data_IF_577231237783
#
_entry.id   IF_577231237783
#
_cell.length_a   1.000
_cell.length_b   1.000
_cell.length_c   1.000
_cell.angle_alpha   90.00
_cell.angle_beta   90.00
_cell.angle_gamma   90.00
#
_symmetry.space_group_name_H-M   'P 1'
#
loop_
_entity.id
_entity.type
_entity.pdbx_description
1 polymer ?
#
# COMPACT_ATOMS: atom_id res chain seq x y z
N UNK A 1 6.43 -29.21 14.68
CA UNK A 1 5.75 -28.48 15.03
C UNK A 1 3.98 -29.14 15.23
N UNK A 2 3.72 -28.94 16.67
CA UNK A 2 2.01 -29.57 17.10
C UNK A 2 1.07 -28.77 15.99
N UNK A 3 0.02 -29.54 16.69
CA UNK A 3 -1.40 -28.93 16.17
C UNK A 3 -1.30 -27.52 16.53
N UNK A 4 -0.91 -26.51 17.91
CA UNK A 4 -1.39 -25.62 18.36
C UNK A 4 -0.02 -24.40 17.73
N UNK A 5 0.73 -24.86 17.39
CA UNK A 5 2.11 -24.35 17.16
C UNK A 5 1.76 -24.00 15.10
N UNK A 6 1.12 -24.97 14.71
CA UNK A 6 0.64 -25.12 13.20
C UNK A 6 -0.51 -23.69 13.10
N UNK A 7 -1.39 -23.66 14.46
CA UNK A 7 -2.49 -22.88 14.22
C UNK A 7 -1.89 -21.67 14.63
N UNK A 8 -0.92 -21.35 15.18
CA UNK A 8 -0.53 -20.27 15.89
C UNK A 8 0.32 -19.76 14.41
N UNK A 9 1.12 -20.32 13.45
CA UNK A 9 1.57 -19.97 12.61
C UNK A 9 0.76 -19.28 11.81
N UNK A 10 -0.70 -20.27 11.12
CA UNK A 10 -1.35 -19.15 10.17
C UNK A 10 -2.06 -18.58 11.05
N UNK A 11 -2.54 -18.51 12.30
CA UNK A 11 -3.09 -16.69 12.42
C UNK A 11 -2.05 -15.41 12.00
N UNK A 12 -0.92 -15.99 12.77
CA UNK A 12 0.27 -14.59 12.48
C UNK A 12 0.04 -14.44 11.10
N UNK A 13 0.08 -15.44 10.40
CA UNK A 13 0.04 -15.29 9.02
C UNK A 13 -0.98 -14.43 8.59
N UNK A 14 -2.17 -14.62 9.03
CA UNK A 14 -3.47 -14.11 8.80
C UNK A 14 -3.88 -12.14 9.33
N UNK A 15 -2.91 -12.47 10.39
CA UNK A 15 -3.08 -11.02 10.88
C UNK A 15 -1.59 -10.25 9.75
N UNK A 16 -0.89 -10.63 9.22
CA UNK A 16 -0.41 -10.30 8.69
C UNK A 16 -0.70 -9.61 7.46
N UNK A 17 -1.54 -10.70 6.72
CA UNK A 17 -2.37 -10.25 5.32
C UNK A 17 -3.15 -9.34 5.82
N UNK A 18 -3.71 -9.02 7.38
CA UNK A 18 -5.08 -7.67 7.72
C UNK A 18 -4.16 -6.54 7.47
N UNK A 19 -2.81 -6.81 8.07
CA UNK A 19 -1.99 -5.41 8.10
C UNK A 19 -1.82 -4.65 6.13
N UNK A 20 -1.50 -5.77 5.61
CA UNK A 20 -1.18 -5.30 4.31
C UNK A 20 -2.15 -5.15 3.66
N UNK A 21 -3.65 -5.72 3.63
CA UNK A 21 -4.67 -5.42 3.24
C UNK A 21 -5.07 -3.62 4.03
N UNK A 22 -5.06 -3.59 4.97
CA UNK A 22 -5.17 -2.22 5.37
C UNK A 22 -4.44 -1.11 5.33
N UNK A 23 -2.93 -1.67 4.91
CA UNK A 23 -2.04 -0.30 3.92
C UNK A 23 -2.72 0.64 2.88
N UNK A 24 -3.06 -1.07 1.75
CA UNK A 24 -3.53 -0.73 0.47
C UNK A 24 -4.61 0.37 1.04
N UNK A 25 -5.96 -0.15 1.59
CA UNK A 25 -7.18 0.24 2.17
C UNK A 25 -7.30 1.79 2.56
N UNK A 26 -5.68 2.01 3.10
CA UNK A 26 -5.23 3.46 3.53
C UNK A 26 -4.99 4.33 2.44
N UNK A 27 -4.34 3.73 1.22
CA UNK A 27 -4.06 4.10 0.11
C UNK A 27 -5.23 4.47 -0.51
N UNK A 28 -5.79 3.69 -0.75
CA UNK A 28 -7.11 3.97 -1.89
C UNK A 28 -8.24 5.08 -0.94
N UNK A 29 -8.27 4.96 0.20
CA UNK A 29 -9.23 5.71 1.08
C UNK A 29 -8.62 6.71 1.72
N UNK A 30 -7.58 6.93 1.00
CA UNK A 30 -6.85 8.23 0.90
C UNK A 30 -6.41 8.35 2.53
N UNK A 31 -6.05 7.88 3.36
CA UNK A 31 -5.80 7.87 4.99
C UNK A 31 -4.31 8.29 5.04
N UNK A 32 -3.69 9.14 5.25
CA UNK A 32 -2.03 8.90 5.41
C UNK A 32 -2.11 8.76 6.57
N UNK A 33 -3.08 9.04 7.71
CA UNK A 33 -2.56 8.37 9.33
C UNK A 33 -2.70 6.71 9.18
N UNK A 34 -3.40 6.36 8.82
CA UNK A 34 -3.69 4.58 8.75
C UNK A 34 -2.45 3.98 8.13
N UNK A 35 -2.11 4.77 6.72
CA UNK A 35 -1.07 4.41 5.82
C UNK A 35 0.22 4.39 6.83
N UNK A 36 0.63 5.83 7.94
CA UNK A 36 1.78 5.60 9.07
C UNK A 36 1.81 4.59 9.80
N UNK A 37 0.59 4.23 10.30
CA UNK A 37 0.15 3.48 11.52
C UNK A 37 0.92 2.07 10.92
N UNK A 38 0.55 1.57 9.35
CA UNK A 38 0.95 0.01 8.79
C UNK A 38 2.28 0.21 9.19
N UNK A 39 3.20 0.72 9.71
CA UNK A 39 5.06 0.75 10.04
C UNK A 39 4.95 0.95 11.21
N UNK A 40 6.57 0.15 11.49
CA UNK A 40 6.84 0.37 13.02
C UNK A 40 7.15 2.23 12.78
N UNK A 41 7.39 2.33 14.40
CA UNK A 41 7.24 3.62 14.66
C UNK A 41 8.36 4.86 14.54
N UNK A 42 9.83 4.59 13.57
CA UNK A 42 10.77 4.84 13.55
C UNK A 42 11.94 3.52 12.92
N UNK A 43 12.29 3.88 12.04
CA UNK A 43 13.42 3.05 10.99
C UNK A 43 13.02 2.16 9.78
N UNK A 44 11.87 2.28 9.41
CA UNK A 44 11.29 1.80 8.52
C UNK A 44 11.82 2.23 6.57
N UNK A 45 12.58 0.66 6.52
CA UNK A 45 13.03 0.88 5.01
C UNK A 45 12.02 1.01 3.96
N UNK A 46 11.77 2.26 3.14
CA UNK A 46 10.42 2.63 2.31
C UNK A 46 11.48 2.26 0.94
N UNK A 47 11.40 1.55 -0.40
CA UNK A 47 11.54 1.92 -1.38
C UNK A 47 10.17 1.66 -2.31
N UNK A 48 9.87 3.24 -3.28
CA UNK A 48 8.75 2.91 -3.96
C UNK A 48 9.56 3.31 -5.50
N UNK A 49 10.62 3.27 -5.67
CA UNK A 49 11.08 3.35 -7.21
C UNK A 49 10.86 4.90 -7.51
N UNK A 50 10.17 5.02 -8.47
CA UNK A 50 10.61 6.67 -8.82
C UNK A 50 9.56 7.61 -7.87
N UNK A 51 8.68 6.95 -6.84
CA UNK A 51 8.35 7.95 -5.64
C UNK A 51 9.63 8.13 -4.89
N UNK A 52 10.41 7.72 -4.33
CA UNK A 52 11.91 7.84 -3.53
C UNK A 52 11.88 6.71 -2.84
N UNK A 53 13.24 6.77 -2.13
CA UNK A 53 13.94 5.94 -1.07
C UNK A 53 13.65 6.61 0.27
N UNK A 54 13.24 5.98 1.14
CA UNK A 54 13.15 6.37 2.82
C UNK A 54 13.55 5.49 4.05
N UNK A 55 14.21 6.18 5.13
CA UNK A 55 14.74 5.50 5.98
C UNK A 55 14.08 5.87 7.53
N UNK A 56 12.71 6.27 6.90
CA UNK A 56 11.24 6.39 8.03
C UNK A 56 10.03 6.55 7.22
N UNK A 57 8.91 6.05 7.57
CA UNK A 57 7.71 5.98 7.29
C UNK A 57 6.87 7.83 7.44
N UNK A 58 7.68 8.55 7.68
CA UNK A 58 6.99 10.19 8.20
C UNK A 58 6.84 10.48 6.62
N UNK A 59 8.17 10.67 6.22
CA UNK A 59 8.91 11.38 5.25
C UNK A 59 7.59 10.78 3.78
N UNK A 60 7.30 9.96 3.58
CA UNK A 60 6.16 9.35 2.84
C UNK A 60 5.48 9.32 3.21
N UNK A 61 4.79 9.36 4.32
CA UNK A 61 3.51 9.56 4.62
C UNK A 61 2.91 11.05 4.24
N UNK A 62 4.16 12.03 4.56
CA UNK A 62 4.16 13.69 3.91
C UNK A 62 3.63 13.94 2.70
N UNK A 63 4.32 13.06 1.71
CA UNK A 63 4.42 12.94 0.12
C UNK A 63 3.10 12.26 -0.15
N UNK A 64 2.42 11.14 0.85
CA UNK A 64 1.25 10.55 0.28
C UNK A 64 0.29 11.50 0.47
N UNK A 65 0.11 12.17 1.68
CA UNK A 65 -0.51 13.13 1.62
C UNK A 65 -0.85 14.78 0.75
N UNK A 66 0.37 15.30 0.52
CA UNK A 66 0.20 16.08 -0.48
C UNK A 66 -0.03 15.65 -2.17
N UNK A 67 -0.06 14.46 -2.51
CA UNK A 67 -0.31 13.97 -3.85
C UNK A 67 -1.84 13.36 -3.66
N UNK A 68 -2.61 12.35 -2.62
CA UNK A 68 -3.48 12.06 -2.66
C UNK A 68 -4.60 12.92 -1.94
N UNK A 69 -4.31 13.78 -1.39
CA UNK A 69 -5.30 14.82 -0.87
C UNK A 69 -5.60 15.77 -1.63
N UNK A 70 -4.55 16.11 -2.64
CA UNK A 70 -4.70 17.32 -3.66
C UNK A 70 -6.14 17.16 -4.50
N UNK A 71 -6.60 18.68 -4.49
CA UNK A 71 -7.42 18.56 -5.22
C UNK A 71 -7.51 19.35 -5.97
N UNK A 72 -8.45 19.44 -7.42
CA UNK A 72 -8.46 20.34 -8.59
C UNK A 72 -10.36 21.11 -8.33
N UNK A 73 -10.70 22.13 -8.55
CA UNK A 73 -12.02 22.35 -8.58
C UNK A 73 -12.95 21.57 -7.76
N UNK A 74 -12.20 21.24 -6.79
CA UNK A 74 -12.62 20.56 -5.79
C UNK A 74 -13.04 18.95 -5.52
N UNK A 75 -12.58 18.23 -7.11
CA UNK A 75 -11.79 17.51 -7.30
C UNK A 75 -10.56 16.61 -6.67
N UNK A 76 -10.40 15.30 -6.59
CA UNK A 76 -9.64 14.71 -5.84
C UNK A 76 -8.39 14.32 -7.30
N UNK A 77 -7.30 14.81 -7.50
CA UNK A 77 -6.24 15.12 -8.86
C UNK A 77 -6.10 13.23 -9.31
N UNK A 78 -6.07 12.81 -8.32
CA UNK A 78 -5.53 11.59 -8.89
C UNK A 78 -6.76 10.48 -7.97
N UNK A 79 -7.37 9.54 -8.66
CA UNK A 79 -8.43 8.50 -8.30
C UNK A 79 -7.31 7.16 -8.25
N UNK A 80 -7.16 6.36 -7.25
CA UNK A 80 -5.93 5.17 -7.26
C UNK A 80 -7.20 3.92 -6.73
N UNK A 81 -7.08 2.58 -7.33
CA UNK A 81 -7.17 1.45 -6.66
C UNK A 81 -5.92 0.50 -6.60
N UNK A 82 -5.62 -0.49 -6.01
CA UNK A 82 -4.58 -1.29 -5.41
C UNK A 82 -5.50 -2.60 -5.43
N UNK A 83 -5.10 -3.30 -6.23
CA UNK A 83 -5.09 -4.91 -6.09
C UNK A 83 -4.04 -5.84 -5.37
N UNK A 84 -3.82 -6.19 -4.31
CA UNK A 84 -2.82 -6.97 -3.65
C UNK A 84 -3.45 -8.23 -4.17
N UNK A 85 -2.30 -9.25 -5.00
CA UNK A 85 -2.39 -10.67 -5.04
C UNK A 85 -1.06 -11.60 -4.90
N UNK A 86 -1.42 -12.88 -4.97
CA UNK A 86 -0.44 -13.81 -4.77
C UNK A 86 0.45 -13.47 -3.26
N UNK A 87 -0.13 -14.03 -2.02
CA UNK A 87 0.82 -13.53 -0.97
C UNK A 87 1.62 -14.58 -0.70
N UNK A 88 3.11 -14.32 -0.43
CA UNK A 88 3.60 -15.42 -0.26
C UNK A 88 4.71 -14.92 1.33
N UNK A 89 4.14 -15.40 2.28
CA UNK A 89 4.63 -14.99 3.77
C UNK A 89 5.21 -16.17 4.42
N UNK A 90 6.48 -15.70 4.85
CA UNK A 90 7.00 -16.67 5.50
C UNK A 90 7.72 -15.88 7.31
N UNK A 91 7.08 -17.11 8.15
CA UNK A 91 7.27 -16.40 9.49
C UNK A 91 9.01 -17.02 9.71
N UNK A 92 9.97 -15.46 10.20
CA UNK A 92 10.92 -15.96 9.95
C UNK A 92 11.88 -16.36 12.09
N UNK A 93 10.55 -15.73 13.00
CA UNK A 93 11.54 -15.96 13.66
C UNK A 93 9.22 -16.00 14.80
N UNK A 94 9.41 -15.47 16.12
CA UNK A 94 8.15 -15.72 16.61
C UNK A 94 7.76 -14.36 16.21
N UNK A 95 8.68 -13.13 16.29
CA UNK A 95 8.23 -11.94 16.24
C UNK A 95 8.56 -11.25 14.45
N UNK A 96 8.81 -11.65 13.74
CA UNK A 96 9.61 -11.60 12.32
C UNK A 96 9.05 -12.30 11.19
N UNK A 97 8.52 -11.72 10.30
CA UNK A 97 8.02 -12.24 8.79
C UNK A 97 8.68 -11.50 7.90
N UNK A 98 8.60 -12.34 6.78
CA UNK A 98 9.05 -11.60 5.54
C UNK A 98 7.76 -11.69 4.60
N UNK A 99 7.95 -11.29 3.46
CA UNK A 99 6.86 -11.66 2.37
C UNK A 99 6.39 -11.19 1.04
N UNK A 100 5.77 -11.76 0.38
CA UNK A 100 5.71 -11.13 -1.42
C UNK A 100 4.58 -11.19 -1.44
N UNK A 101 4.11 -9.82 -2.37
CA UNK A 101 2.45 -10.10 -3.53
C UNK A 101 2.95 -9.19 -4.55
N UNK A 102 2.08 -9.82 -4.79
CA UNK A 102 2.22 -9.01 -6.36
C UNK A 102 1.16 -7.94 -6.32
N UNK A 103 1.20 -7.51 -7.11
CA UNK A 103 0.35 -5.43 -7.20
C UNK A 103 -0.39 -5.14 -8.74
N UNK A 104 -1.43 -5.35 -8.88
CA UNK A 104 -2.04 -4.37 -10.27
C UNK A 104 -2.60 -3.42 -9.36
N UNK A 105 -2.29 -2.51 -9.71
CA UNK A 105 -2.70 -0.54 -9.36
C UNK A 105 -2.91 -0.23 -10.74
N UNK A 106 -4.38 0.75 -10.07
CA UNK A 106 -5.03 1.43 -11.45
C UNK A 106 -4.98 2.88 -11.42
N UNK A 107 -4.72 3.95 -11.69
CA UNK A 107 -4.99 5.25 -10.98
C UNK A 107 -5.63 5.92 -12.52
N UNK A 108 -6.71 6.90 -11.90
CA UNK A 108 -6.79 7.90 -12.59
C UNK A 108 -6.51 9.01 -12.56
N UNK A 109 -5.55 9.87 -13.45
CA UNK A 109 -5.55 11.25 -13.05
C UNK A 109 -6.63 12.32 -13.98
N UNK A 110 -7.06 13.20 -13.29
CA UNK A 110 -8.55 13.72 -13.39
C UNK A 110 -8.16 14.43 -14.26
N UNK A 111 -7.17 15.31 -14.12
CA UNK A 111 -6.40 16.59 -14.06
C UNK A 111 -5.76 16.35 -15.92
N UNK A 112 -4.94 15.61 -15.92
CA UNK A 112 -4.16 15.12 -16.90
C UNK A 112 -5.21 14.23 -17.99
N UNK A 113 -6.58 13.87 -17.44
CA UNK A 113 -7.47 13.31 -18.09
C UNK A 113 -6.21 11.46 -18.86
N UNK A 114 -5.44 10.96 -18.19
CA UNK A 114 -5.37 9.70 -18.12
C UNK A 114 -5.51 8.65 -17.15
N UNK A 115 -5.78 7.13 -17.91
CA UNK A 115 -5.57 6.43 -16.73
C UNK A 115 -4.35 5.22 -16.90
N UNK A 116 -3.58 4.98 -15.48
CA UNK A 116 -2.56 4.62 -15.81
C UNK A 116 -2.64 3.13 -14.72
N UNK A 117 -2.23 1.86 -15.71
CA UNK A 117 -2.42 0.60 -15.40
C UNK A 117 -0.71 0.74 -14.81
N UNK A 118 -0.45 -0.04 -13.36
CA UNK A 118 0.99 -0.74 -13.24
C UNK A 118 0.98 -1.90 -12.57
N UNK A 119 1.89 -2.71 -12.24
CA UNK A 119 1.79 -3.77 -12.21
C UNK A 119 3.07 -4.22 -11.70
N UNK A 120 3.84 -4.70 -10.57
CA UNK A 120 4.62 -5.06 -9.55
C UNK A 120 4.63 -6.08 -8.51
N UNK A 121 5.95 -6.08 -7.72
CA UNK A 121 6.21 -6.95 -6.62
C UNK A 121 6.55 -6.17 -5.47
N UNK A 122 6.05 -6.34 -4.23
CA UNK A 122 6.38 -5.95 -2.94
C UNK A 122 7.29 -7.02 -2.28
N UNK A 123 8.58 -6.43 -1.80
CA UNK A 123 9.19 -7.55 -1.11
C UNK A 123 9.05 -6.13 0.56
N UNK A 124 8.28 -7.15 1.58
CA UNK A 124 8.33 -6.23 2.62
C UNK A 124 8.78 -7.68 3.88
N UNK A 125 8.97 -6.61 4.73
CA UNK A 125 9.27 -7.46 6.18
C UNK A 125 8.61 -6.74 7.31
N UNK A 126 8.16 -7.90 7.92
CA UNK A 126 7.32 -7.49 9.54
C UNK A 126 7.90 -7.85 10.43
N UNK A 127 7.13 -6.63 11.56
CA UNK A 127 7.95 -7.04 12.71
C UNK A 127 6.67 -6.69 13.72
N UNK A 128 6.90 -7.83 14.95
CA UNK A 128 5.89 -7.10 15.71
C UNK A 128 6.49 -5.85 16.88
N UNK A 129 5.64 -5.07 17.03
CA UNK A 129 6.29 -3.54 17.71
C UNK A 129 4.73 -3.67 18.25
N UNK A 130 4.88 -3.16 19.78
CA UNK A 130 3.85 -2.95 20.32
C UNK A 130 2.48 -4.16 20.89
N UNK A 131 3.07 -5.55 20.45
CA UNK A 131 2.12 -6.69 20.46
C UNK A 131 1.21 -6.75 19.00
N UNK A 132 1.95 -5.58 17.98
CA UNK A 132 1.08 -5.48 17.11
C UNK A 132 2.03 -5.88 15.58
N UNK A 133 1.47 -6.66 14.25
CA UNK A 133 2.57 -7.08 13.28
C UNK A 133 2.18 -5.42 12.55
N UNK A 134 3.81 -4.99 12.41
CA UNK A 134 3.99 -3.90 11.42
C UNK A 134 4.71 -3.86 10.24
N UNK A 135 4.96 -2.96 9.55
CA UNK A 135 5.88 -3.45 8.05
C UNK A 135 6.88 -2.76 8.70
N UNK A 136 8.45 -3.27 8.70
CA UNK A 136 9.53 -2.66 8.68
C UNK A 136 10.73 -2.63 7.59
N UNK A 137 10.24 -2.98 6.54
CA UNK A 137 10.25 -3.21 5.20
C UNK A 137 9.26 -2.74 4.18
N UNK A 138 9.05 -2.21 3.03
CA UNK A 138 8.55 -1.80 2.28
C UNK A 138 8.82 -1.51 0.70
N UNK A 139 9.22 -2.88 0.18
CA UNK A 139 10.13 -2.39 -1.38
C UNK A 139 9.38 -2.55 -2.00
N UNK A 140 8.97 -1.68 -3.50
CA UNK A 140 7.96 -2.00 -4.97
C UNK A 140 8.77 -1.91 -5.56
N UNK A 141 9.35 -2.97 -6.44
CA UNK A 141 9.29 -2.88 -8.00
C UNK A 141 8.81 -3.00 -8.92
N UNK A 142 8.55 -2.17 -9.77
CA UNK A 142 7.38 -2.15 -11.19
C UNK A 142 8.14 -3.14 -12.08
N UNK A 143 7.05 -4.25 -12.21
CA UNK A 143 7.28 -4.45 -13.37
C UNK A 143 7.19 -4.16 -14.90
N UNK A 144 5.92 -3.85 -15.24
CA UNK A 144 5.72 -2.78 -15.89
C UNK A 144 4.64 -1.83 -15.95
N UNK A 145 4.34 -0.32 -16.68
CA UNK A 145 3.01 0.43 -16.40
C UNK A 145 2.49 0.91 -18.25
N UNK A 146 1.48 0.91 -18.33
CA UNK A 146 1.13 1.37 -19.09
C UNK A 146 0.19 2.67 -19.18
N UNK A 147 0.22 3.91 -19.68
CA UNK A 147 -0.36 5.34 -19.33
C UNK A 147 -1.05 5.31 -20.59
N UNK A 148 -2.29 4.94 -20.58
CA UNK A 148 -3.57 5.93 -21.80
C UNK A 148 -4.65 7.23 -21.85
N UNK A 149 -4.54 7.87 -22.71
CA UNK A 149 -5.21 9.21 -22.44
C UNK A 149 -6.64 8.38 -23.11
N UNK A 150 -7.45 9.23 -21.83
CA UNK A 150 -8.74 8.49 -21.44
C UNK A 150 -9.64 9.26 -23.26
N UNK A 151 -10.61 8.98 -23.63
CA UNK A 151 -11.55 9.32 -24.03
C UNK A 151 -12.41 11.32 -24.23
N UNK A 152 -11.57 11.65 -24.99
CA UNK A 152 -12.64 13.38 -25.05
C UNK A 152 -13.64 13.22 -24.16
N UNK A 153 -14.74 12.07 -24.35
CA UNK A 153 -16.05 12.31 -23.73
C UNK A 153 -16.36 11.26 -22.47
N UNK A 154 -15.25 10.73 -22.03
CA UNK A 154 -15.27 9.60 -20.88
C UNK A 154 -15.62 10.65 -19.60
N UNK A 155 -16.96 10.33 -18.97
CA UNK A 155 -16.87 11.17 -17.59
C UNK A 155 -15.85 10.46 -16.58
N UNK A 156 -15.71 10.64 -15.63
CA UNK A 156 -14.63 10.87 -14.39
C UNK A 156 -16.34 10.91 -13.13
N UNK A 157 -16.62 10.39 -12.50
CA UNK A 157 -17.11 10.05 -11.63
C UNK A 157 -16.46 9.28 -10.21
N UNK A 158 -16.54 10.33 -9.45
CA UNK A 158 -15.50 10.19 -7.93
C UNK A 158 -16.59 9.42 -7.30
N UNK A 159 -16.11 8.28 -6.34
CA UNK A 159 -16.84 7.72 -5.70
C UNK A 159 -16.65 8.20 -4.50
N UNK A 160 -17.04 7.75 -3.07
CA UNK A 160 -17.22 7.84 -1.92
C UNK A 160 -16.38 7.19 -1.11
N UNK A 161 -15.28 6.17 -1.57
CA UNK A 161 -14.37 5.84 -0.83
C UNK A 161 -13.11 6.75 -0.18
N UNK A 162 -12.83 7.73 -1.07
CA UNK A 162 -11.86 8.82 -0.45
C UNK A 162 -12.30 9.57 0.10
N UNK A 163 -11.26 9.67 1.62
CA UNK A 163 -12.10 11.11 2.91
C UNK A 163 -12.96 9.77 3.93
N UNK A 164 -13.43 8.36 3.40
CA UNK A 164 -13.87 8.02 4.69
C UNK A 164 -12.89 7.29 5.85
N UNK A 165 -13.14 8.14 6.85
CA UNK A 165 -12.08 8.15 7.91
C UNK A 165 -12.95 6.88 9.11
#
# INVERSE_FOLDING_TARGET
>A
MDLAQRLDALEQIEEIKKLKHGYWRACDAKDPVRFRNSFIRSGASIDYGRLGAFDDAGPMADIFEKIALRKVDGRYAVLDMHHGLHPDITLTSETSAVGRWALQFRQIDTVGRTEKLMTGEYDDKYVIEDGMWKMSQCHFTEAWSITTPLPPDADIAEGSLGGRR
#
